data_IF_693908110501
#
_entry.id   IF_693908110501
#
_cell.length_a   1.000
_cell.length_b   1.000
_cell.length_c   1.000
_cell.angle_alpha   90.00
_cell.angle_beta   90.00
_cell.angle_gamma   90.00
#
_symmetry.space_group_name_H-M   'P 1'
#
loop_
_entity.id
_entity.type
_entity.pdbx_description
1 polymer ?
#
# COMPACT_ATOMS: atom_id res chain seq x y z
N UNK A 1 4.88 11.06 4.23
CA UNK A 1 5.54 10.18 5.07
C UNK A 1 4.07 9.15 5.49
N UNK A 2 4.81 7.52 5.30
CA UNK A 2 3.71 6.63 5.74
C UNK A 2 3.98 6.26 7.17
N UNK A 3 2.99 5.70 7.90
CA UNK A 3 3.19 5.58 9.23
C UNK A 3 1.94 4.41 9.32
N UNK A 4 2.64 3.57 10.62
CA UNK A 4 1.24 2.64 10.85
C UNK A 4 0.72 2.99 12.34
N UNK A 5 -0.54 2.78 12.38
CA UNK A 5 -0.96 2.86 14.03
C UNK A 5 -1.72 1.27 14.06
N UNK A 6 -0.86 0.64 14.88
CA UNK A 6 -1.42 -0.88 15.00
C UNK A 6 -1.36 -1.09 13.43
N UNK A 7 -2.87 -1.97 12.94
CA UNK A 7 -2.75 -2.38 11.64
C UNK A 7 -3.52 -1.26 10.27
N UNK A 8 -3.53 -0.06 11.32
CA UNK A 8 -4.04 1.02 10.43
C UNK A 8 -2.54 1.55 9.48
N UNK A 9 -2.94 2.10 8.62
CA UNK A 9 -1.81 2.70 7.53
C UNK A 9 -2.27 4.04 7.44
N UNK A 10 -1.26 5.14 7.69
CA UNK A 10 -1.28 6.02 7.36
C UNK A 10 -0.40 7.25 6.39
N UNK A 11 -1.37 8.32 5.56
CA UNK A 11 -0.58 8.78 4.52
C UNK A 11 -0.56 10.28 5.46
N UNK A 12 0.42 10.73 6.19
CA UNK A 12 0.66 12.14 6.51
C UNK A 12 0.06 12.11 7.70
N UNK A 13 -0.34 11.62 8.11
CA UNK A 13 -1.54 11.57 9.63
C UNK A 13 -2.43 10.96 9.21
N UNK A 14 -2.94 10.91 8.09
CA UNK A 14 -4.39 10.71 7.42
C UNK A 14 -4.76 9.02 7.66
N UNK A 15 -5.47 8.35 8.39
CA UNK A 15 -5.53 7.08 7.86
C UNK A 15 -6.28 6.79 6.56
N UNK A 16 -5.87 6.17 5.55
CA UNK A 16 -6.25 5.64 4.34
C UNK A 16 -6.56 4.20 4.11
N UNK A 17 -5.69 3.02 4.89
CA UNK A 17 -6.08 1.64 4.73
C UNK A 17 -6.14 1.15 6.50
N UNK A 18 -6.57 -0.20 6.17
CA UNK A 18 -6.29 -1.29 7.56
C UNK A 18 -5.46 -2.49 6.75
N UNK A 19 -4.39 -3.10 7.34
CA UNK A 19 -3.65 -4.07 7.00
C UNK A 19 -4.76 -5.25 7.75
N UNK A 20 -4.61 -6.01 6.74
CA UNK A 20 -5.21 -7.54 7.77
C UNK A 20 -3.43 -8.23 7.66
N UNK A 21 -3.50 -9.36 8.95
CA UNK A 21 -2.47 -9.67 9.23
C UNK A 21 -2.43 -11.10 8.56
N UNK A 22 -3.10 -11.70 7.73
CA UNK A 22 -3.73 -12.76 6.72
C UNK A 22 -4.21 -12.64 5.58
N UNK A 23 -3.81 -13.24 4.96
CA UNK A 23 -4.47 -13.59 3.26
C UNK A 23 -5.80 -14.19 4.08
N UNK A 24 -7.23 -14.15 2.92
CA UNK A 24 -7.95 -15.00 2.88
C UNK A 24 -7.74 -16.65 3.22
N UNK A 25 -6.82 -17.28 2.77
CA UNK A 25 -6.00 -18.38 3.03
C UNK A 25 -5.09 -19.23 4.11
N UNK A 26 -4.96 -17.63 4.85
CA UNK A 26 -4.74 -18.20 6.00
C UNK A 26 -2.98 -17.44 5.84
N UNK A 27 -2.08 -17.01 4.48
CA UNK A 27 -0.70 -16.54 4.31
C UNK A 27 -0.74 -15.55 5.25
N UNK A 28 0.40 -15.51 5.93
CA UNK A 28 0.76 -14.45 6.61
C UNK A 28 1.29 -13.18 5.79
N UNK A 29 0.64 -12.15 5.75
CA UNK A 29 0.79 -10.58 5.21
C UNK A 29 2.14 -9.44 5.90
N UNK A 30 2.86 -9.22 5.61
CA UNK A 30 4.19 -8.47 6.12
C UNK A 30 3.55 -6.96 6.01
N UNK A 31 3.87 -6.10 7.26
CA UNK A 31 3.69 -4.96 7.50
C UNK A 31 4.55 -3.90 6.31
N UNK A 32 4.32 -3.44 5.31
CA UNK A 32 5.06 -2.58 4.42
C UNK A 32 6.07 -1.50 5.01
N UNK A 33 6.46 -1.10 4.24
CA UNK A 33 7.18 0.32 4.79
C UNK A 33 6.60 1.20 5.30
N UNK A 34 7.33 1.94 6.31
CA UNK A 34 7.01 3.45 7.15
C UNK A 34 8.14 4.29 6.79
N UNK A 35 7.45 5.63 7.20
CA UNK A 35 8.27 7.03 6.74
C UNK A 35 8.44 7.43 5.32
N UNK A 36 9.25 8.32 5.11
CA UNK A 36 9.41 9.04 3.57
C UNK A 36 9.82 8.26 2.72
N UNK A 37 8.13 8.14 1.50
CA UNK A 37 8.54 7.51 -0.12
C UNK A 37 9.49 7.91 -0.46
N UNK A 38 10.44 7.07 -1.03
CA UNK A 38 11.74 7.48 -1.52
C UNK A 38 11.36 8.61 -3.03
N UNK A 39 12.27 9.24 -3.45
CA UNK A 39 12.04 10.15 -4.68
C UNK A 39 11.88 9.42 -5.80
N UNK A 40 10.78 9.78 -6.73
CA UNK A 40 10.09 8.58 -7.30
C UNK A 40 9.81 7.23 -7.33
N UNK A 41 9.38 7.13 -6.29
CA UNK A 41 8.64 5.88 -5.44
C UNK A 41 6.95 6.50 -5.23
N UNK A 42 6.18 5.75 -5.16
CA UNK A 42 4.85 5.71 -5.07
C UNK A 42 4.62 4.73 -3.74
N UNK A 43 3.80 5.70 -2.82
CA UNK A 43 2.48 4.81 -2.05
C UNK A 43 1.73 4.24 -2.78
N UNK A 44 0.97 2.90 -3.20
CA UNK A 44 -0.19 2.73 -3.94
C UNK A 44 -0.85 1.70 -3.83
N UNK A 45 -2.53 1.79 -3.02
CA UNK A 45 -3.22 1.18 -2.68
C UNK A 45 -4.73 1.13 -3.14
N UNK A 46 -5.11 0.41 -3.00
CA UNK A 46 -6.66 0.29 -3.34
C UNK A 46 -7.70 0.58 -2.54
N UNK A 47 -9.23 1.09 -2.67
CA UNK A 47 -9.68 1.17 -1.80
C UNK A 47 -10.31 -0.04 -0.89
N UNK A 48 -10.18 -1.40 -1.29
CA UNK A 48 -10.99 -2.72 -1.34
C UNK A 48 -9.71 -3.05 0.17
N UNK A 49 -10.98 -3.78 1.13
CA UNK A 49 -10.47 -4.19 2.38
C UNK A 49 -9.23 -5.20 1.80
N UNK A 50 -9.37 -5.96 0.87
CA UNK A 50 -8.27 -7.58 0.46
C UNK A 50 -7.16 -7.27 -0.54
N UNK A 51 -7.29 -5.81 -0.83
CA UNK A 51 -5.81 -5.17 -1.73
C UNK A 51 -4.58 -5.68 -1.29
N UNK A 52 -3.79 -6.16 -2.12
CA UNK A 52 -2.38 -6.46 -2.00
C UNK A 52 -1.42 -5.50 -2.74
N UNK A 53 -1.49 -4.36 -1.73
CA UNK A 53 -1.02 -3.21 -2.65
C UNK A 53 0.28 -2.92 -1.72
N UNK A 54 0.75 -1.79 -1.67
CA UNK A 54 2.27 -0.82 -1.09
C UNK A 54 1.84 -1.13 0.48
N UNK A 55 0.50 -1.56 1.18
CA UNK A 55 0.72 -1.35 2.25
C UNK A 55 1.09 -3.08 3.33
N UNK A 56 1.52 -3.62 2.36
CA UNK A 56 2.50 -4.80 2.38
C UNK A 56 3.82 -4.80 1.63
N UNK A 57 4.68 -5.28 2.80
CA UNK A 57 6.20 -5.25 2.45
C UNK A 57 6.74 -6.26 0.93
N UNK A 58 5.79 -7.32 0.80
CA UNK A 58 5.83 -7.77 -0.40
C UNK A 58 5.78 -6.93 -1.81
N UNK A 59 4.49 -6.18 -1.57
CA UNK A 59 4.94 -5.81 -2.63
C UNK A 59 5.81 -4.37 -2.44
N UNK A 60 5.98 -3.79 -1.35
CA UNK A 60 6.37 -2.33 -0.96
C UNK A 60 6.29 -1.05 -2.14
N UNK A 61 6.92 0.06 -1.88
CA UNK A 61 6.39 1.00 -2.88
C UNK A 61 7.04 0.78 -4.18
N UNK A 62 6.10 1.24 -4.83
CA UNK A 62 6.13 1.32 -6.96
C UNK A 62 6.87 2.39 -7.05
N UNK A 63 8.32 1.99 -7.57
CA UNK A 63 8.58 2.99 -8.61
C UNK A 63 8.48 3.32 -9.90
N UNK A 64 8.98 4.23 -10.18
CA UNK A 64 8.42 5.58 -11.75
C UNK A 64 8.87 3.98 -13.30
N UNK A 65 9.84 3.59 -12.40
CA UNK A 65 9.72 2.50 -14.04
C UNK A 65 9.37 1.25 -14.31
N UNK A 66 8.09 0.88 -12.86
CA UNK A 66 7.10 -0.33 -12.59
C UNK A 66 6.21 0.55 -13.34
N UNK A 67 5.78 1.55 -13.30
CA UNK A 67 4.46 2.44 -13.49
C UNK A 67 4.43 2.50 -15.21
N UNK A 68 3.60 1.52 -16.32
CA UNK A 68 3.12 1.83 -17.46
C UNK A 68 2.58 3.20 -17.92
N UNK A 69 1.38 3.19 -16.92
CA UNK A 69 0.21 4.35 -17.57
C UNK A 69 -0.73 4.69 -16.02
N UNK A 70 -1.58 5.36 -16.99
CA UNK A 70 -2.92 5.28 -16.25
C UNK A 70 -4.38 4.84 -17.10
N UNK A 71 -4.79 4.10 -16.35
CA UNK A 71 -6.28 3.53 -16.93
C UNK A 71 -7.15 4.91 -17.07
N UNK A 72 -7.85 4.70 -17.91
CA UNK A 72 -8.69 5.72 -17.64
C UNK A 72 -10.30 5.32 -18.08
N UNK A 73 -11.48 4.92 -16.96
CA UNK A 73 -12.33 3.98 -16.98
C UNK A 73 -13.35 4.63 -18.15
N UNK A 74 -13.91 3.70 -18.84
CA UNK A 74 -14.81 3.58 -20.17
C UNK A 74 -16.29 3.94 -19.73
N UNK A 75 -16.65 4.09 -18.71
CA UNK A 75 -17.99 4.21 -18.25
C UNK A 75 -19.09 5.40 -19.04
#
# INVERSE_FOLDING_TARGET
MVGHSGPDVTINGTRVARMKAVTRLGEPLTPGATGSVPPGCYFVGTPHKDGFDSRYAEIGFVCRRQIIGTGEPVL
#
